data_IF_283381584570
#
_entry.id   IF_283381584570
#
_cell.length_a   1.000
_cell.length_b   1.000
_cell.length_c   1.000
_cell.angle_alpha   90.00
_cell.angle_beta   90.00
_cell.angle_gamma   90.00
#
_symmetry.space_group_name_H-M   'P 1'
#
loop_
_entity.id
_entity.type
_entity.pdbx_description
1 polymer ?
#
# COMPACT_ATOMS: atom_id res chain seq x y z
N UNK A 1 -10.65 45.73 -10.19
CA UNK A 1 -10.00 44.65 -10.11
C UNK A 1 -9.69 44.35 -8.69
N UNK A 2 -10.39 42.82 -8.77
CA UNK A 2 -10.25 41.82 -7.50
C UNK A 2 -9.59 40.31 -7.81
N UNK A 3 -8.05 40.34 -7.84
CA UNK A 3 -7.53 39.25 -8.47
C UNK A 3 -7.38 38.09 -7.25
N UNK A 4 -8.15 37.33 -6.76
CA UNK A 4 -8.31 36.64 -6.18
C UNK A 4 -9.05 34.37 -6.90
N UNK A 5 -9.12 34.88 -8.00
CA UNK A 5 -9.50 33.11 -8.47
C UNK A 5 -8.14 32.53 -9.08
N UNK A 6 -7.74 32.30 -7.99
CA UNK A 6 -6.40 30.94 -8.25
C UNK A 6 -7.50 29.63 -8.66
N UNK A 7 -7.22 29.46 -9.58
CA UNK A 7 -8.19 28.60 -10.67
C UNK A 7 -7.79 27.71 -9.75
N UNK A 8 -8.96 26.96 -9.37
CA UNK A 8 -9.18 25.69 -8.61
C UNK A 8 -9.33 24.53 -9.62
N UNK A 9 -7.71 23.52 -9.48
CA UNK A 9 -7.63 22.35 -11.01
C UNK A 9 -8.72 21.58 -10.24
N UNK A 10 -9.38 21.29 -10.92
CA UNK A 10 -10.94 20.42 -10.92
C UNK A 10 -10.37 18.68 -10.17
N UNK A 11 -10.55 18.56 -9.24
CA UNK A 11 -9.85 17.27 -8.41
C UNK A 11 -9.21 17.23 -7.67
N UNK A 12 -7.86 18.75 -7.59
CA UNK A 12 -7.19 18.97 -6.36
C UNK A 12 -7.79 19.28 -5.06
N UNK A 13 -6.88 18.66 -4.35
CA UNK A 13 -7.30 18.48 -2.55
C UNK A 13 -6.48 18.89 -1.72
N UNK A 14 -6.34 19.47 -0.83
CA UNK A 14 -5.66 19.64 0.44
C UNK A 14 -5.47 17.87 0.91
N UNK A 15 -4.12 17.77 1.16
CA UNK A 15 -4.13 16.10 1.96
C UNK A 15 -5.02 15.34 3.34
N UNK A 16 -5.39 16.96 4.07
CA UNK A 16 -6.14 16.69 5.00
C UNK A 16 -7.64 16.08 4.55
N UNK A 17 -8.37 16.84 3.24
CA UNK A 17 -9.46 16.09 2.83
C UNK A 17 -9.15 14.54 2.08
N UNK A 18 -7.89 14.49 1.11
CA UNK A 18 -7.64 13.20 0.69
C UNK A 18 -8.38 11.84 1.52
N UNK A 19 -7.39 12.29 3.20
CA UNK A 19 -7.27 11.91 3.98
C UNK A 19 -8.62 11.69 4.99
N UNK A 20 -9.43 12.98 4.86
CA UNK A 20 -10.73 12.59 5.22
C UNK A 20 -12.07 11.53 3.81
N UNK A 21 -11.37 11.47 3.06
CA UNK A 21 -11.96 10.75 2.03
C UNK A 21 -11.91 8.81 1.81
N UNK A 22 -10.28 8.60 2.98
CA UNK A 22 -10.12 7.60 2.39
C UNK A 22 -11.42 6.62 3.54
N UNK A 23 -12.10 5.53 2.62
CA UNK A 23 -12.67 4.63 3.29
C UNK A 23 -11.92 4.22 4.74
N UNK A 24 -12.32 3.96 5.66
CA UNK A 24 -11.10 3.35 6.80
C UNK A 24 -10.72 1.91 6.81
N UNK A 25 -11.25 1.02 6.17
CA UNK A 25 -11.15 -0.07 5.32
C UNK A 25 -10.94 -0.65 3.80
N UNK A 26 -10.30 -1.26 3.06
CA UNK A 26 -10.53 -2.07 1.98
C UNK A 26 -11.82 -2.80 2.28
N UNK A 27 -12.22 -3.32 0.75
CA UNK A 27 -13.03 -4.42 1.10
C UNK A 27 -12.64 -5.41 0.40
N UNK A 28 -12.99 -6.60 1.32
CA UNK A 28 -12.25 -8.11 1.74
C UNK A 28 -12.96 -9.05 1.26
N UNK A 29 -13.15 -10.24 1.21
CA UNK A 29 -13.95 -11.63 0.74
C UNK A 29 -15.46 -11.10 0.84
N UNK A 30 -15.98 -11.30 0.02
CA UNK A 30 -17.71 -11.23 -0.09
C UNK A 30 -17.89 -9.75 0.64
N UNK A 31 -17.21 -8.92 0.40
CA UNK A 31 -17.69 -7.30 0.92
C UNK A 31 -17.72 -6.93 2.57
N UNK A 32 -16.64 -8.33 2.55
CA UNK A 32 -16.30 -8.41 4.44
C UNK A 32 -15.10 -6.77 4.50
N UNK A 33 -15.48 -6.40 5.58
CA UNK A 33 -13.91 -5.20 5.99
C UNK A 33 -12.64 -5.74 5.47
N UNK A 34 -11.60 -5.77 5.01
CA UNK A 34 -10.37 -6.21 4.85
C UNK A 34 -9.22 -5.42 5.85
N UNK A 35 -8.22 -4.55 5.39
CA UNK A 35 -7.70 -4.58 6.27
C UNK A 35 -7.16 -2.84 6.21
N UNK A 36 -6.76 -1.99 7.36
CA UNK A 36 -7.08 -0.49 7.05
C UNK A 36 -5.81 -0.09 6.06
N UNK A 37 -6.58 1.24 5.84
CA UNK A 37 -5.47 2.43 5.15
C UNK A 37 -4.73 2.71 5.97
N UNK A 38 -2.85 2.82 5.86
CA UNK A 38 -2.19 3.16 6.22
C UNK A 38 -1.16 3.75 5.92
N UNK A 39 -1.39 4.42 4.17
CA UNK A 39 -0.34 4.59 3.46
C UNK A 39 -1.18 5.84 2.58
N UNK A 40 -0.64 7.32 1.97
CA UNK A 40 -1.16 7.81 1.11
C UNK A 40 -0.05 8.52 0.33
N UNK A 41 0.50 7.94 -1.03
CA UNK A 41 1.12 8.69 -1.83
C UNK A 41 1.08 9.28 -2.89
N UNK A 42 1.82 10.69 -2.83
CA UNK A 42 1.37 11.56 -3.90
C UNK A 42 2.54 12.10 -5.01
N UNK A 43 2.27 11.53 -6.13
CA UNK A 43 3.03 11.94 -6.86
C UNK A 43 3.23 10.93 -8.31
N UNK A 44 4.10 11.33 -9.62
CA UNK A 44 3.89 10.46 -10.68
C UNK A 44 4.33 9.35 -10.14
N UNK A 45 3.80 8.11 -11.38
CA UNK A 45 3.99 7.48 -10.73
C UNK A 45 5.12 6.29 -11.17
N UNK A 46 5.81 7.08 -12.04
CA UNK A 46 7.26 6.38 -12.35
C UNK A 46 8.28 6.50 -10.81
N UNK A 47 8.09 8.25 -10.54
CA UNK A 47 8.43 8.55 -9.36
C UNK A 47 8.33 7.43 -7.95
N UNK A 48 7.25 6.94 -8.16
CA UNK A 48 6.87 6.13 -7.06
C UNK A 48 7.69 4.79 -7.33
N UNK A 49 7.55 4.39 -8.10
CA UNK A 49 8.28 3.43 -8.48
C UNK A 49 9.97 3.22 -8.24
N UNK A 50 10.06 4.11 -9.12
CA UNK A 50 11.67 4.45 -8.60
C UNK A 50 12.16 4.63 -7.51
N UNK A 51 11.41 5.27 -6.37
CA UNK A 51 11.62 5.36 -5.02
C UNK A 51 11.56 3.65 -4.23
N UNK A 52 10.35 3.37 -4.54
CA UNK A 52 10.28 1.87 -3.87
C UNK A 52 10.96 0.87 -4.37
N UNK A 53 11.60 0.72 -5.76
CA UNK A 53 12.96 -0.38 -6.30
C UNK A 53 14.63 0.00 -5.69
N UNK A 54 14.34 1.50 -5.16
CA UNK A 54 15.60 2.11 -4.46
C UNK A 54 15.46 1.81 -2.88
N UNK A 55 14.17 1.60 -2.75
CA UNK A 55 14.00 1.08 -1.54
C UNK A 55 13.84 -0.90 -1.15
N UNK A 56 14.39 -1.19 -1.99
CA UNK A 56 14.45 -2.97 -2.38
C UNK A 56 13.10 -3.74 -2.12
N UNK A 57 11.95 -2.88 -2.80
CA UNK A 57 10.96 -3.33 -3.07
C UNK A 57 10.83 -3.80 -4.41
N UNK A 58 9.83 -4.68 -4.83
CA UNK A 58 10.01 -5.64 -5.92
C UNK A 58 8.33 -5.37 -6.17
N UNK A 59 7.58 -5.25 -7.60
CA UNK A 59 6.60 -5.48 -7.85
C UNK A 59 5.78 -6.31 -7.88
N UNK A 60 5.05 -7.12 -7.76
CA UNK A 60 4.00 -8.07 -8.18
C UNK A 60 3.51 -8.11 -9.19
N UNK A 61 3.55 -9.13 -10.38
CA UNK A 61 2.23 -8.94 -11.33
C UNK A 61 1.00 -9.07 -10.59
N UNK A 62 0.28 -8.00 -11.65
CA UNK A 62 -1.51 -7.85 -11.07
C UNK A 62 -2.45 -8.84 -11.64
N UNK A 63 -1.74 -9.88 -12.03
CA UNK A 63 -2.49 -11.30 -12.44
C UNK A 63 -1.89 -12.75 -11.21
N UNK A 64 -2.60 -13.37 -11.00
CA UNK A 64 -2.18 -14.78 -10.47
C UNK A 64 -1.43 -15.89 -11.70
N UNK A 65 -1.49 -15.83 -12.88
CA UNK A 65 -0.57 -16.90 -14.20
C UNK A 65 0.61 -15.98 -13.70
N UNK A 66 0.35 -14.05 -14.14
CA UNK A 66 1.61 -13.47 -14.05
C UNK A 66 2.41 -13.80 -12.97
N UNK A 67 2.31 -14.02 -11.71
CA UNK A 67 2.89 -14.48 -10.42
C UNK A 67 3.64 -15.60 -10.42
N UNK A 68 3.04 -16.24 -11.42
CA UNK A 68 3.50 -18.07 -11.01
C UNK A 68 4.73 -17.97 -12.05
N UNK A 69 4.47 -17.60 -13.71
CA UNK A 69 5.05 -17.61 -14.57
C UNK A 69 6.55 -16.93 -13.97
N UNK A 70 6.22 -15.73 -13.41
CA UNK A 70 7.47 -15.07 -12.60
C UNK A 70 8.13 -15.70 -11.99
N UNK A 71 7.22 -16.27 -10.89
CA UNK A 71 7.81 -17.29 -10.32
C UNK A 71 8.77 -18.15 -10.48
N UNK A 72 8.38 -18.85 -11.24
CA UNK A 72 8.93 -20.11 -12.42
C UNK A 72 10.32 -19.50 -12.96
N UNK A 73 10.69 -18.28 -13.82
CA UNK A 73 11.16 -17.72 -14.37
C UNK A 73 12.90 -17.25 -12.60
N UNK A 74 12.16 -16.59 -11.88
CA UNK A 74 13.46 -16.55 -11.19
C UNK A 74 14.06 -18.15 -9.88
N UNK A 75 13.17 -19.04 -9.97
CA UNK A 75 13.77 -19.93 -10.22
C UNK A 75 14.63 -21.38 -10.73
N UNK A 76 14.38 -21.07 -11.87
CA UNK A 76 15.03 -21.31 -13.25
C UNK A 76 16.08 -20.22 -13.31
N UNK A 77 16.26 -18.95 -12.74
CA UNK A 77 17.41 -18.16 -12.81
C UNK A 77 18.95 -18.27 -11.43
N UNK A 78 18.15 -19.12 -10.32
CA UNK A 78 18.45 -19.57 -9.58
C UNK A 78 18.41 -18.53 -8.57
N UNK A 79 17.85 -17.58 -8.11
CA UNK A 79 16.80 -16.39 -8.28
C UNK A 79 15.96 -17.11 -6.17
N UNK A 80 15.78 -16.37 -5.58
CA UNK A 80 15.21 -16.53 -4.21
C UNK A 80 13.83 -16.52 -4.61
N UNK A 81 13.06 -17.68 -4.45
CA UNK A 81 11.49 -17.52 -4.44
C UNK A 81 10.58 -15.89 -3.86
N UNK A 82 10.40 -14.80 -4.96
CA UNK A 82 10.14 -13.63 -4.49
C UNK A 82 8.87 -13.50 -4.47
N UNK A 83 7.92 -14.44 -5.60
CA UNK A 83 7.30 -14.31 -6.36
C UNK A 83 6.03 -15.59 -5.35
N UNK A 84 5.63 -15.14 -4.65
CA UNK A 84 4.33 -16.12 -4.03
C UNK A 84 2.70 -15.64 -4.69
N UNK A 85 1.79 -16.94 -4.95
CA UNK A 85 0.89 -16.56 -5.12
C UNK A 85 0.11 -15.25 -4.79
N UNK A 86 -0.45 -14.66 -5.67
CA UNK A 86 -1.22 -13.42 -5.78
C UNK A 86 -1.87 -13.38 -3.97
N UNK A 87 -1.71 -12.00 -3.64
CA UNK A 87 -2.42 -12.19 -2.28
C UNK A 87 -3.89 -11.75 -2.15
N UNK A 88 -4.71 -11.83 -1.52
CA UNK A 88 -6.19 -12.10 -1.24
C UNK A 88 -6.63 -10.78 -2.01
N UNK A 89 -7.78 -10.76 -3.01
CA UNK A 89 -7.82 -10.31 -3.60
C UNK A 89 -8.46 -8.47 -2.93
N UNK A 90 -8.31 -8.06 -2.70
CA UNK A 90 -9.15 -6.53 -1.97
C UNK A 90 -9.31 -5.88 -3.02
N UNK A 91 -11.09 -5.34 -2.89
CA UNK A 91 -11.14 -4.23 -3.92
C UNK A 91 -11.73 -3.06 -3.57
N UNK A 92 -11.63 -1.72 -4.11
CA UNK A 92 -11.67 -0.45 -3.86
C UNK A 92 -12.60 0.25 -4.71
N UNK A 93 -13.06 0.85 -4.58
CA UNK A 93 -14.02 1.36 -5.59
C UNK A 93 -14.41 0.63 -6.82
N UNK A 94 -15.09 -0.07 -6.42
CA UNK A 94 -15.35 -1.23 -7.23
C UNK A 94 -14.57 -2.21 -8.12
N UNK A 95 -13.05 -2.34 -8.24
CA UNK A 95 -12.05 -2.96 -8.61
C UNK A 95 -10.80 -3.06 -7.88
N UNK A 96 -9.79 -3.84 -8.18
CA UNK A 96 -8.93 -4.81 -7.73
C UNK A 96 -7.49 -3.42 -7.29
N UNK A 97 -6.44 -3.41 -6.64
CA UNK A 97 -5.52 -2.62 -6.10
C UNK A 97 -4.84 -2.83 -8.33
N UNK A 98 -3.99 -1.43 -8.18
CA UNK A 98 -3.34 -1.33 -9.28
C UNK A 98 -1.63 -1.78 -9.33
N UNK A 99 -1.55 -1.96 -8.21
CA UNK A 99 -0.44 -2.51 -7.71
C UNK A 99 -0.09 -3.39 -6.34
N UNK A 100 0.84 -3.88 -6.55
CA UNK A 100 1.10 -4.92 -5.49
C UNK A 100 2.69 -4.99 -5.30
N UNK A 101 3.44 -4.85 -3.81
CA UNK A 101 4.94 -4.55 -3.74
C UNK A 101 4.86 -5.75 -2.63
N UNK A 102 6.15 -6.24 -2.74
CA UNK A 102 6.89 -7.11 -1.25
C UNK A 102 8.39 -6.60 -1.29
N UNK A 103 8.57 -7.04 -0.30
CA UNK A 103 10.07 -6.98 0.40
C UNK A 103 10.09 -8.43 1.52
N UNK A 104 11.04 -9.49 0.88
CA UNK A 104 11.01 -10.22 0.89
C UNK A 104 12.36 -10.73 1.88
N UNK A 105 12.13 -11.00 3.54
CA UNK A 105 12.75 -11.13 4.20
C UNK A 105 13.44 -12.81 4.82
N UNK A 106 12.29 -13.69 4.48
CA UNK A 106 12.66 -15.15 4.23
C UNK A 106 11.80 -15.32 4.01
N UNK A 107 11.89 -16.26 2.59
CA UNK A 107 10.89 -16.73 1.90
C UNK A 107 10.23 -17.80 2.00
N UNK A 108 8.92 -17.57 1.96
CA UNK A 108 7.77 -18.50 2.10
C UNK A 108 7.01 -18.11 3.65
N UNK A 109 8.08 -17.58 4.35
CA UNK A 109 7.61 -17.46 5.99
C UNK A 109 7.35 -15.98 6.24
N UNK A 110 7.98 -14.84 5.52
CA UNK A 110 8.31 -13.76 5.92
C UNK A 110 7.90 -12.34 5.05
N UNK A 111 7.20 -11.46 4.89
CA UNK A 111 7.29 -10.79 3.89
C UNK A 111 6.83 -9.22 4.40
N UNK A 112 7.49 -8.23 3.78
CA UNK A 112 6.50 -7.17 3.56
C UNK A 112 5.78 -6.96 2.59
N UNK A 113 4.70 -6.49 2.53
CA UNK A 113 4.01 -6.24 1.38
C UNK A 113 2.87 -4.74 1.67
N UNK A 114 2.15 -4.60 0.35
CA UNK A 114 1.57 -3.43 1.05
C UNK A 114 0.80 -3.25 -0.91
N UNK A 115 -0.40 -2.88 -0.72
CA UNK A 115 -1.29 -2.46 -1.73
C UNK A 115 -1.50 -1.05 -2.39
N UNK A 116 -1.68 -0.93 -3.52
CA UNK A 116 -1.93 0.88 -4.11
C UNK A 116 -3.29 0.89 -4.99
N UNK A 117 -3.87 1.79 -5.15
CA UNK A 117 -5.46 1.90 -5.30
C UNK A 117 -4.39 3.30 -6.14
N UNK A 118 -4.65 3.90 -7.22
CA UNK A 118 -5.03 5.08 -8.16
C UNK A 118 -6.23 5.70 -7.70
N UNK A 119 -6.31 6.63 -6.76
CA UNK A 119 -7.30 7.51 -5.91
C UNK A 119 -7.81 8.31 -7.35
N UNK A 120 -8.94 8.66 -7.32
CA UNK A 120 -9.74 9.54 -8.52
C UNK A 120 -9.34 10.93 -7.97
N UNK A 121 -8.58 11.23 -7.37
CA UNK A 121 -7.98 12.59 -6.59
C UNK A 121 -6.65 12.98 -7.28
N UNK A 122 -6.43 14.20 -7.19
CA UNK A 122 -5.11 14.87 -6.85
C UNK A 122 -5.08 15.84 -5.85
N UNK A 123 -3.52 15.76 -5.08
CA UNK A 123 -3.70 16.80 -4.39
C UNK A 123 -3.39 18.53 -4.88
N UNK A 124 -3.38 19.15 -4.11
CA UNK A 124 -3.39 20.80 -4.55
C UNK A 124 -2.44 21.03 -5.50
N UNK A 125 -1.08 20.59 -5.44
CA UNK A 125 0.03 20.68 -6.52
C UNK A 125 -0.24 19.99 -7.54
N UNK A 126 -1.58 19.22 -7.76
CA UNK A 126 -1.92 18.63 -9.17
C UNK A 126 -1.40 17.21 -9.18
N UNK A 127 -1.02 16.82 -7.80
CA UNK A 127 0.24 15.20 -7.96
C UNK A 127 -1.22 14.53 -8.22
N UNK A 128 -0.98 13.37 -8.21
CA UNK A 128 -1.66 12.11 -7.95
C UNK A 128 -2.10 11.45 -6.91
N UNK A 129 -3.40 11.16 -6.04
CA UNK A 129 -3.19 10.35 -5.31
C UNK A 129 -3.10 8.78 -5.37
N UNK A 130 -2.34 7.96 -4.51
CA UNK A 130 -2.36 6.93 -4.12
C UNK A 130 -2.45 6.57 -3.16
N UNK A 131 -3.66 5.72 -2.57
CA UNK A 131 -4.14 4.95 -1.68
C UNK A 131 -4.09 3.39 -0.96
N UNK A 132 -2.83 3.13 -0.07
CA UNK A 132 -2.46 2.26 0.09
C UNK A 132 -2.84 1.46 1.70
N UNK A 133 -2.61 -0.03 1.52
CA UNK A 133 -2.58 -1.19 2.65
C UNK A 133 -1.83 -1.66 2.97
N UNK A 134 -1.17 -1.83 4.09
CA UNK A 134 0.39 -2.16 4.33
C UNK A 134 0.04 -3.58 5.58
N UNK A 135 0.57 -4.32 5.05
CA UNK A 135 0.58 -5.66 6.12
C UNK A 135 1.97 -6.01 6.12
N UNK A 136 2.46 -6.52 7.66
CA UNK A 136 3.85 -7.60 7.42
C UNK A 136 3.49 -8.98 7.87
N UNK A 137 3.80 -9.77 7.06
CA UNK A 137 3.68 -11.39 6.90
C UNK A 137 4.18 -11.45 8.25
N UNK A 138 3.91 -11.88 9.35
CA UNK A 138 5.05 -13.04 10.40
C UNK A 138 5.24 -14.42 10.27
N UNK A 139 4.40 -15.08 9.62
CA UNK A 139 4.51 -15.86 9.87
C UNK A 139 3.57 -16.69 8.38
N UNK A 140 3.57 -18.62 8.09
CA UNK A 140 2.79 -19.12 7.58
C UNK A 140 2.44 -20.30 8.08
N UNK A 141 1.09 -20.45 7.80
CA UNK A 141 0.51 -21.93 8.47
C UNK A 141 1.07 -22.88 7.68
N UNK A 142 1.04 -23.51 8.85
CA UNK A 142 1.93 -25.43 8.04
C UNK A 142 0.75 -26.32 7.16
N UNK A 143 -0.27 -26.25 7.55
CA UNK A 143 -1.34 -26.85 6.62
C UNK A 143 -1.94 -26.50 5.68
N UNK A 144 -2.16 -25.68 5.39
CA UNK A 144 -2.78 -24.15 3.74
C UNK A 144 -1.65 -23.08 3.38
N UNK A 145 -0.73 -23.04 3.66
CA UNK A 145 0.39 -22.17 3.57
C UNK A 145 -0.10 -20.90 3.73
N UNK A 146 -0.89 -20.20 4.43
CA UNK A 146 -1.68 -19.32 4.56
C UNK A 146 -0.89 -17.97 5.32
N UNK A 147 -0.41 -17.03 4.67
CA UNK A 147 0.19 -16.16 5.80
C UNK A 147 -0.74 -15.76 7.19
N UNK A 148 -0.13 -15.64 8.17
CA UNK A 148 -0.75 -14.89 9.39
C UNK A 148 0.03 -13.51 9.30
N UNK A 149 -0.82 -12.68 9.42
CA UNK A 149 -0.52 -11.42 9.22
C UNK A 149 -0.14 -10.71 10.49
N UNK A 150 0.85 -10.18 10.72
CA UNK A 150 1.19 -9.30 11.92
C UNK A 150 0.08 -7.88 12.34
N UNK A 151 -0.32 -8.09 13.52
CA UNK A 151 -1.23 -6.99 14.02
C UNK A 151 -1.30 -6.08 14.27
N UNK A 152 0.03 -5.67 14.13
CA UNK A 152 0.92 -4.24 13.95
C UNK A 152 0.84 -3.51 12.85
N UNK A 153 0.09 -2.93 12.38
CA UNK A 153 0.18 -2.59 11.06
C UNK A 153 0.81 -0.95 10.52
N UNK A 154 0.94 -0.33 12.01
CA UNK A 154 1.43 0.69 11.97
C UNK A 154 3.17 0.44 12.12
N UNK A 155 3.71 -1.04 12.75
CA UNK A 155 4.85 -1.22 12.91
C UNK A 155 5.63 -1.51 10.93
N UNK A 156 4.65 -1.73 10.45
CA UNK A 156 4.51 -1.91 8.43
C UNK A 156 4.78 -1.05 8.13
N UNK A 157 3.84 0.19 8.42
CA UNK A 157 4.13 1.41 8.16
C UNK A 157 5.06 1.92 7.93
N UNK A 158 5.54 1.90 9.13
CA UNK A 158 7.13 2.87 9.69
C UNK A 158 8.01 1.78 9.36
N UNK A 159 8.28 1.09 8.83
CA UNK A 159 8.86 -0.09 8.50
C UNK A 159 9.01 0.79 6.51
N UNK A 160 7.88 0.25 5.62
CA UNK A 160 8.08 1.69 4.61
C UNK A 160 8.54 2.80 4.12
N UNK A 161 8.70 3.55 5.53
CA UNK A 161 8.57 5.27 5.54
C UNK A 161 9.99 4.81 5.53
N UNK A 162 10.26 4.22 6.51
CA UNK A 162 12.34 3.36 6.56
C UNK A 162 12.95 3.22 5.12
N UNK A 163 12.32 2.65 4.65
CA UNK A 163 12.61 2.19 3.11
C UNK A 163 12.96 3.06 1.96
N UNK A 164 11.56 4.55 2.37
CA UNK A 164 12.02 4.91 1.13
C UNK A 164 12.76 6.26 1.86
N UNK A 165 13.13 6.64 2.86
CA UNK A 165 13.73 7.69 3.55
C UNK A 165 15.03 7.91 2.83
N UNK A 166 15.74 6.77 1.68
CA UNK A 166 16.96 7.26 1.61
C UNK A 166 16.55 7.69 -0.18
N UNK A 167 15.42 7.67 -0.49
CA UNK A 167 15.08 7.64 -1.87
C UNK A 167 15.21 8.95 -2.83
N UNK A 168 15.85 9.30 -3.32
CA UNK A 168 16.00 10.91 -3.61
C UNK A 168 14.37 11.40 -4.46
N UNK A 169 13.71 10.78 -4.79
CA UNK A 169 12.43 10.63 -5.39
C UNK A 169 11.19 11.46 -3.98
N UNK A 170 11.74 10.54 -2.86
CA UNK A 170 10.61 10.72 -2.07
C UNK A 170 11.17 12.07 -1.31
N UNK A 171 10.37 13.66 -1.74
CA UNK A 171 10.87 14.66 -0.94
C UNK A 171 10.25 14.93 0.61
N UNK A 172 9.21 14.44 0.70
CA UNK A 172 8.60 14.49 1.93
C UNK A 172 7.98 13.10 2.76
N UNK A 173 7.86 12.86 4.20
CA UNK A 173 7.57 12.32 4.40
C UNK A 173 6.59 12.71 5.70
N UNK A 174 5.48 12.57 6.23
CA UNK A 174 4.60 12.56 7.34
C UNK A 174 3.76 11.74 7.75
N UNK A 175 3.46 11.69 9.22
CA UNK A 175 2.53 10.61 9.17
C UNK A 175 1.40 12.16 9.81
N UNK A 176 0.49 11.03 9.81
CA UNK A 176 -1.02 12.27 9.98
C UNK A 176 -2.45 11.61 10.14
N UNK A 177 -3.18 12.09 10.66
CA UNK A 177 -4.33 11.15 11.21
C UNK A 177 -5.28 11.38 10.21
N UNK A 178 -5.95 10.22 10.06
CA UNK A 178 -7.19 9.64 9.24
C UNK A 178 -8.36 9.57 10.11
N UNK A 179 -9.57 10.79 9.81
CA UNK A 179 -11.06 10.73 10.71
C UNK A 179 -11.37 9.10 10.29
N UNK A 180 -11.14 8.22 9.87
CA UNK A 180 -11.96 6.98 9.11
C UNK A 180 -11.57 5.77 9.44
N UNK A 181 -9.58 5.83 9.88
CA UNK A 181 -9.01 4.90 9.91
C UNK A 181 -9.24 4.09 11.24
N UNK A 182 -9.92 3.07 11.56
CA UNK A 182 -10.03 2.45 13.02
C UNK A 182 -8.82 1.65 13.34
N UNK A 183 -8.93 2.48 14.85
CA UNK A 183 -7.51 1.68 15.94
C UNK A 183 -7.79 0.97 16.03
N UNK A 184 -8.46 -0.32 15.66
CA UNK A 184 -8.71 -1.81 16.34
C UNK A 184 -9.24 -2.38 15.44
N UNK A 185 -9.38 -3.61 14.68
CA UNK A 185 -10.60 -4.48 14.14
C UNK A 185 -9.88 -5.78 14.06
N UNK A 186 -10.61 -6.36 13.03
CA UNK A 186 -10.55 -7.68 12.68
C UNK A 186 -10.63 -7.67 10.70
N UNK A 187 -9.51 -8.16 10.17
CA UNK A 187 -9.73 -8.60 8.81
C UNK A 187 -10.70 -9.45 8.57
N UNK A 188 -11.09 -10.06 6.98
CA UNK A 188 -11.88 -10.51 6.10
C UNK A 188 -11.01 -11.94 6.64
N UNK A 189 -10.23 -12.14 7.19
CA UNK A 189 -10.54 -13.67 7.81
C UNK A 189 -9.89 -13.87 9.65
N UNK A 190 -11.02 -13.02 9.74
CA UNK A 190 -10.58 -12.76 11.71
C UNK A 190 -9.56 -12.52 12.09
N UNK A 191 -8.41 -11.93 11.18
CA UNK A 191 -7.24 -11.58 11.97
C UNK A 191 -7.57 -10.70 12.65
N UNK A 192 -6.97 -10.39 13.88
CA UNK A 192 -7.06 -9.11 14.73
C UNK A 192 -5.97 -7.43 14.04
N UNK A 193 -5.80 -6.74 14.26
CA UNK A 193 -4.92 -5.26 13.89
C UNK A 193 -5.30 -4.46 14.89
N UNK A 194 -4.47 -3.47 15.32
CA UNK A 194 -4.43 -2.52 16.21
C UNK A 194 -3.35 -0.87 15.16
N UNK A 195 -4.00 0.13 15.24
CA UNK A 195 -3.23 1.19 14.51
C UNK A 195 -3.38 2.48 15.67
N UNK A 196 -2.38 3.32 15.46
CA UNK A 196 -2.91 4.49 16.05
C UNK A 196 -3.76 5.72 15.24
N UNK A 197 -4.12 4.98 13.83
CA UNK A 197 -5.01 5.73 12.85
C UNK A 197 -4.84 6.97 12.24
N UNK A 198 -2.90 6.97 12.12
CA UNK A 198 -2.69 7.56 11.01
C UNK A 198 -1.80 7.18 10.03
N UNK A 199 -1.83 7.69 8.95
CA UNK A 199 -1.54 7.63 7.90
C UNK A 199 -0.42 8.06 7.08
N UNK A 200 0.52 7.43 6.41
CA UNK A 200 2.33 7.73 6.63
C UNK A 200 1.22 8.42 4.98
N UNK A 201 2.19 9.96 4.89
CA UNK A 201 1.98 10.51 3.60
C UNK A 201 3.39 10.67 3.16
N UNK A 202 3.31 10.28 2.08
CA UNK A 202 5.00 10.34 1.14
C UNK A 202 4.51 11.57 0.02
N UNK A 203 5.13 12.35 -0.56
CA UNK A 203 5.42 13.19 -1.39
C UNK A 203 6.69 13.28 -2.23
N UNK A 204 5.86 12.71 -3.68
CA UNK A 204 7.09 12.17 -4.66
C UNK A 204 7.61 12.85 -5.69
N UNK A 205 8.59 13.94 -6.51
CA UNK A 205 9.21 14.47 -7.20
C UNK A 205 8.52 14.51 -8.48
#
# INVERSE_FOLDING_TARGET
>A
MDSRDQGQIPGAHPISELLARLPGRNAGRFGRPGDPWNLLFLGPEASLIAALEAGGWTRLPDTYLGSVVGGLGQLARGRRLTLFPPMNYYSQFGRFQDQNWVLVTTPILRRHHFRLWKAPYTDSEGRQAWWGSANYDKATRFWDLSHVPDPDVDAERDFIGKTLSSAPQAEMQTLMPSPNVPRSGENDKSYPFFSDGRVLVVRFA
#
